data_IF_805076215509
#
_entry.id   IF_805076215509
#
_cell.length_a   1.000
_cell.length_b   1.000
_cell.length_c   1.000
_cell.angle_alpha   90.00
_cell.angle_beta   90.00
_cell.angle_gamma   90.00
#
_symmetry.space_group_name_H-M   'P 1'
#
loop_
_entity.id
_entity.type
_entity.pdbx_description
1 polymer ?
#
# COMPACT_ATOMS: atom_id res chain seq x y z
N UNK A 1 -19.17 -34.11 -10.75
CA UNK A 1 -17.88 -33.54 -9.96
C UNK A 1 -17.78 -33.91 -8.37
N UNK A 2 -17.06 -34.23 -7.70
CA UNK A 2 -16.40 -33.99 -6.79
C UNK A 2 -16.95 -33.17 -5.34
N UNK A 3 -16.85 -33.77 -4.06
CA UNK A 3 -17.71 -32.74 -3.19
C UNK A 3 -16.48 -31.42 -2.47
N UNK A 4 -15.25 -31.64 -3.16
CA UNK A 4 -14.26 -31.11 -2.36
C UNK A 4 -14.02 -29.89 -3.52
N UNK A 5 -14.48 -30.36 -5.08
CA UNK A 5 -14.57 -29.66 -6.30
C UNK A 5 -15.89 -28.66 -5.85
N UNK A 6 -16.54 -29.16 -5.74
CA UNK A 6 -18.35 -28.56 -5.36
C UNK A 6 -18.26 -27.60 -4.01
N UNK A 7 -17.64 -27.78 -3.06
CA UNK A 7 -17.41 -26.86 -2.01
C UNK A 7 -16.67 -25.48 -2.73
N UNK A 8 -15.37 -26.01 -3.22
CA UNK A 8 -14.35 -24.78 -4.27
C UNK A 8 -15.66 -23.76 -4.56
N UNK A 9 -16.38 -24.74 -5.54
CA UNK A 9 -17.06 -24.02 -6.39
C UNK A 9 -18.21 -23.02 -5.67
N UNK A 10 -18.70 -23.46 -5.13
CA UNK A 10 -19.93 -23.19 -4.17
C UNK A 10 -19.60 -21.78 -3.13
N UNK A 11 -18.14 -21.71 -3.18
CA UNK A 11 -17.53 -20.44 -2.53
C UNK A 11 -16.97 -19.62 -3.28
N UNK A 12 -16.26 -19.84 -4.34
CA UNK A 12 -16.08 -18.65 -5.54
C UNK A 12 -17.43 -18.28 -6.54
N UNK A 13 -18.35 -18.77 -6.75
CA UNK A 13 -19.50 -18.96 -7.77
C UNK A 13 -20.69 -19.35 -7.07
N UNK A 14 -21.32 -19.18 -6.58
CA UNK A 14 -22.03 -19.83 -5.46
C UNK A 14 -23.78 -19.73 -5.81
N UNK A 15 -23.65 -18.88 -7.02
CA UNK A 15 -24.61 -18.97 -7.89
C UNK A 15 -24.07 -19.97 -9.27
N UNK A 16 -23.37 -20.22 -9.70
CA UNK A 16 -23.11 -21.13 -10.62
C UNK A 16 -24.45 -21.87 -11.30
N UNK A 17 -24.85 -21.94 -12.70
CA UNK A 17 -25.45 -22.80 -13.22
C UNK A 17 -25.76 -24.16 -14.04
N UNK A 18 -23.96 -24.55 -13.27
CA UNK A 18 -23.76 -25.61 -14.17
C UNK A 18 -24.66 -27.05 -14.13
N UNK A 19 -24.71 -27.87 -14.72
CA UNK A 19 -25.99 -29.20 -14.30
C UNK A 19 -25.35 -29.89 -13.38
N UNK A 20 -23.51 -29.99 -13.48
CA UNK A 20 -23.19 -30.95 -12.35
C UNK A 20 -23.22 -30.57 -11.09
N UNK A 21 -22.60 -29.09 -11.15
CA UNK A 21 -22.69 -28.09 -9.50
C UNK A 21 -24.44 -28.16 -8.91
N UNK A 22 -25.25 -28.35 -9.99
CA UNK A 22 -26.70 -28.26 -9.46
C UNK A 22 -26.89 -29.57 -8.92
N UNK A 23 -26.86 -30.61 -9.65
CA UNK A 23 -26.86 -31.76 -9.22
C UNK A 23 -26.31 -32.40 -8.07
N UNK A 24 -25.06 -31.74 -7.88
CA UNK A 24 -23.87 -32.12 -6.46
C UNK A 24 -24.85 -31.83 -5.25
N UNK A 25 -25.17 -30.52 -5.83
CA UNK A 25 -25.74 -29.36 -4.48
C UNK A 25 -26.82 -30.35 -4.16
N UNK A 26 -28.01 -30.88 -4.73
CA UNK A 26 -29.27 -31.93 -4.92
C UNK A 26 -28.86 -32.88 -4.07
N UNK A 27 -27.60 -33.66 -3.87
CA UNK A 27 -26.78 -35.02 -3.73
C UNK A 27 -27.31 -35.31 -2.14
N UNK A 28 -27.25 -33.91 -1.60
CA UNK A 28 -27.06 -34.52 -0.16
C UNK A 28 -27.93 -32.98 0.66
N UNK A 29 -28.48 -33.10 2.04
CA UNK A 29 -28.32 -32.21 2.52
C UNK A 29 -28.07 -31.22 3.11
N UNK A 30 -26.63 -31.76 3.02
CA UNK A 30 -25.11 -31.02 3.86
C UNK A 30 -24.81 -30.13 2.42
N UNK A 31 -24.87 -30.71 1.87
CA UNK A 31 -24.63 -29.57 0.28
C UNK A 31 -25.44 -28.64 0.12
N UNK A 32 -26.40 -28.72 -0.16
CA UNK A 32 -27.65 -27.65 0.34
C UNK A 32 -27.40 -26.67 1.42
N UNK A 33 -27.43 -27.29 2.27
CA UNK A 33 -27.02 -25.98 3.42
C UNK A 33 -26.03 -25.37 3.63
N UNK A 34 -24.70 -25.88 2.78
CA UNK A 34 -24.00 -25.18 2.60
C UNK A 34 -23.62 -24.71 1.44
N UNK A 35 -24.27 -24.48 0.55
CA UNK A 35 -24.49 -23.97 -0.56
C UNK A 35 -25.66 -22.79 -0.17
N UNK A 36 -26.43 -22.92 0.40
CA UNK A 36 -27.52 -21.96 1.43
C UNK A 36 -26.62 -21.35 1.85
N UNK A 37 -25.95 -21.32 3.14
CA UNK A 37 -24.78 -19.97 3.76
C UNK A 37 -23.86 -19.62 2.67
N UNK A 38 -22.98 -20.20 1.78
CA UNK A 38 -22.26 -19.52 0.50
C UNK A 38 -23.21 -18.36 -0.12
N UNK A 39 -24.57 -18.63 -0.53
CA UNK A 39 -25.43 -17.52 -0.88
C UNK A 39 -25.59 -16.44 -0.37
N UNK A 40 -26.09 -17.11 1.10
CA UNK A 40 -25.77 -15.96 2.41
C UNK A 40 -24.76 -14.64 2.47
N UNK A 41 -23.89 -15.40 2.60
CA UNK A 41 -22.38 -14.84 2.71
C UNK A 41 -22.12 -14.03 1.08
N UNK A 42 -22.72 -14.67 0.19
CA UNK A 42 -22.12 -13.63 -1.07
C UNK A 42 -23.21 -12.26 -0.63
N UNK A 43 -24.79 -12.42 -0.54
CA UNK A 43 -25.48 -11.47 -0.24
C UNK A 43 -25.15 -10.40 0.39
N UNK A 44 -24.70 -10.80 1.73
CA UNK A 44 -23.83 -9.98 3.34
C UNK A 44 -22.61 -8.80 2.40
N UNK A 45 -22.05 -10.00 1.90
CA UNK A 45 -20.82 -9.24 1.28
C UNK A 45 -21.25 -8.36 0.42
N UNK A 46 -21.69 -8.51 -0.35
CA UNK A 46 -22.53 -7.57 -2.07
C UNK A 46 -23.11 -6.31 -0.77
N UNK A 47 -23.97 -6.54 0.07
CA UNK A 47 -24.52 -5.26 0.79
C UNK A 47 -23.30 -4.67 1.48
N UNK A 48 -22.53 -4.70 2.38
CA UNK A 48 -21.39 -4.92 2.87
C UNK A 48 -20.46 -3.42 2.04
N UNK A 49 -20.19 -4.22 0.80
CA UNK A 49 -19.77 -3.46 -0.44
C UNK A 49 -20.50 -2.59 -1.01
N UNK A 50 -21.61 -1.91 -1.11
CA UNK A 50 -22.69 -1.53 -1.43
C UNK A 50 -22.04 -0.12 -0.81
N UNK A 51 -20.84 0.75 -1.07
CA UNK A 51 -20.55 2.11 -0.99
C UNK A 51 -21.14 3.25 -1.88
N UNK A 52 -22.09 4.01 -0.91
CA UNK A 52 -22.44 5.45 -1.96
C UNK A 52 -21.60 5.97 -2.93
N UNK A 53 -21.73 5.89 -4.08
CA UNK A 53 -20.85 6.53 -5.12
C UNK A 53 -20.29 8.23 -5.34
N UNK A 54 -19.69 8.93 -4.66
CA UNK A 54 -19.94 10.19 -4.90
C UNK A 54 -20.58 10.83 -6.36
N UNK A 55 -21.24 11.64 -6.18
CA UNK A 55 -21.78 12.35 -7.42
C UNK A 55 -20.64 12.50 -8.53
N UNK A 56 -20.26 12.31 -9.51
CA UNK A 56 -19.70 13.30 -10.64
C UNK A 56 -18.62 12.00 -10.67
N UNK A 57 -17.83 11.03 -9.68
CA UNK A 57 -16.90 10.14 -9.62
C UNK A 57 -16.46 9.47 -11.34
N UNK A 58 -17.22 9.02 -11.70
CA UNK A 58 -17.44 8.58 -13.77
C UNK A 58 -16.57 10.11 -14.03
N UNK A 59 -17.61 10.86 -13.96
CA UNK A 59 -16.95 11.76 -15.00
C UNK A 59 -15.93 12.60 -14.95
N UNK A 60 -15.22 12.11 -13.17
CA UNK A 60 -14.08 12.72 -12.83
C UNK A 60 -12.53 11.88 -12.95
N UNK A 61 -12.93 10.35 -13.13
CA UNK A 61 -12.29 9.65 -13.88
C UNK A 61 -12.22 9.56 -15.41
N UNK A 62 -13.06 10.04 -16.03
CA UNK A 62 -12.79 10.10 -17.71
C UNK A 62 -12.48 11.09 -17.52
N UNK A 63 -12.55 12.66 -17.18
CA UNK A 63 -11.83 13.41 -17.36
C UNK A 63 -10.17 13.14 -17.39
N UNK A 64 -9.89 12.78 -16.15
CA UNK A 64 -8.58 12.37 -16.06
C UNK A 64 -7.53 11.40 -16.64
N UNK A 65 -8.52 10.60 -17.18
CA UNK A 65 -7.87 9.52 -18.27
C UNK A 65 -7.77 10.42 -19.63
N UNK A 66 -8.40 11.10 -20.05
CA UNK A 66 -8.35 11.67 -21.07
C UNK A 66 -7.34 12.82 -20.85
N UNK A 67 -6.81 13.26 -19.52
CA UNK A 67 -5.92 14.41 -19.32
C UNK A 67 -4.86 13.39 -19.64
N UNK A 68 -4.64 12.68 -19.19
CA UNK A 68 -3.40 11.75 -18.82
C UNK A 68 -3.03 11.25 -20.27
N UNK A 69 -4.30 11.02 -21.34
CA UNK A 69 -4.13 9.98 -22.60
C UNK A 69 -3.19 10.91 -23.62
N UNK A 70 -3.78 12.62 -23.25
CA UNK A 70 -2.88 13.89 -24.08
C UNK A 70 -1.64 14.31 -23.60
N UNK A 71 -0.80 13.54 -23.05
CA UNK A 71 0.29 13.84 -22.40
C UNK A 71 1.23 12.66 -22.78
N UNK A 72 0.63 11.40 -23.58
CA UNK A 72 1.64 10.19 -24.02
C UNK A 72 1.33 10.09 -25.81
N UNK A 73 0.78 11.32 -26.20
CA UNK A 73 0.84 10.91 -27.92
C UNK A 73 2.00 11.38 -28.62
N UNK A 74 2.19 10.12 -28.76
CA UNK A 74 3.47 10.63 -29.81
C UNK A 74 3.09 11.93 -30.95
N UNK A 75 4.32 12.94 -31.15
CA UNK A 75 4.01 13.79 -32.26
C UNK A 75 3.36 13.36 -33.93
N UNK A 76 3.04 12.06 -33.89
CA UNK A 76 3.56 11.59 -35.53
C UNK A 76 2.10 11.02 -35.81
N UNK A 77 0.81 11.67 -35.42
CA UNK A 77 -0.71 11.45 -36.17
C UNK A 77 -1.54 11.99 -36.05
N UNK A 78 -1.30 13.30 -36.92
CA UNK A 78 -2.67 14.19 -36.86
C UNK A 78 -3.17 13.02 -38.50
N UNK A 79 -4.84 12.60 -38.34
CA UNK A 79 -5.84 12.73 -39.25
C UNK A 79 -6.16 13.55 -40.39
N UNK A 80 -5.73 13.78 -41.09
CA UNK A 80 -6.62 14.84 -42.06
C UNK A 80 -7.87 14.68 -41.99
N UNK A 81 -8.81 15.60 -41.30
CA UNK A 81 -10.09 15.83 -41.67
C UNK A 81 -10.11 17.28 -42.59
N UNK A 82 -10.76 16.84 -43.83
CA UNK A 82 -11.11 17.49 -44.68
C UNK A 82 -12.28 18.48 -43.85
N UNK A 83 -12.32 20.20 -43.40
CA UNK A 83 -13.30 20.78 -43.29
C UNK A 83 -13.35 21.76 -44.17
N UNK A 84 -13.96 21.83 -44.90
CA UNK A 84 -14.11 22.55 -46.26
C UNK A 84 -15.02 24.09 -45.30
N UNK A 85 -14.57 25.38 -45.10
CA UNK A 85 -15.36 26.46 -44.91
C UNK A 85 -14.13 27.16 -45.70
N UNK A 86 -15.02 28.12 -46.02
CA UNK A 86 -14.58 29.80 -46.82
C UNK A 86 -13.83 30.35 -46.14
N UNK A 87 -12.77 31.18 -47.16
CA UNK A 87 -11.67 31.69 -46.61
C UNK A 87 -12.07 33.37 -45.91
N UNK A 88 -11.53 32.99 -44.96
CA UNK A 88 -11.81 34.62 -44.03
C UNK A 88 -10.57 34.90 -44.12
N UNK A 89 -10.12 36.17 -44.93
CA UNK A 89 -9.01 37.20 -45.21
C UNK A 89 -8.54 37.86 -44.24
N UNK A 90 -8.17 37.22 -43.17
CA UNK A 90 -7.61 38.22 -42.38
C UNK A 90 -6.12 38.65 -42.84
N UNK A 91 -6.24 39.84 -42.88
CA UNK A 91 -4.86 40.87 -43.83
C UNK A 91 -4.60 41.10 -42.72
N UNK A 92 -3.13 40.32 -41.98
CA UNK A 92 -2.38 41.06 -41.17
C UNK A 92 -1.14 40.82 -41.49
N UNK A 93 -0.80 42.30 -42.07
CA UNK A 93 0.85 42.31 -42.80
C UNK A 93 1.27 42.66 -41.36
N UNK A 94 1.84 41.34 -40.73
CA UNK A 94 3.12 41.25 -39.69
C UNK A 94 4.06 41.58 -40.64
N UNK A 95 4.93 42.43 -40.44
CA UNK A 95 6.17 42.60 -40.85
C UNK A 95 7.29 41.29 -40.64
N UNK A 96 8.40 40.74 -41.36
CA UNK A 96 9.02 39.41 -41.16
C UNK A 96 9.68 40.14 -40.21
N UNK A 97 10.17 41.04 -39.72
CA UNK A 97 10.92 42.02 -38.42
C UNK A 97 10.53 41.94 -37.37
N UNK A 98 8.92 41.57 -37.22
CA UNK A 98 8.14 41.84 -36.08
C UNK A 98 7.83 40.09 -35.87
N UNK A 99 7.87 39.22 -36.63
CA UNK A 99 8.33 37.80 -36.76
C UNK A 99 9.43 37.38 -35.93
N UNK A 100 10.94 37.93 -36.33
CA UNK A 100 11.87 37.47 -35.97
C UNK A 100 12.64 38.03 -34.92
N UNK A 101 11.78 39.26 -34.14
CA UNK A 101 11.50 39.65 -33.24
C UNK A 101 11.04 38.98 -31.93
N UNK A 102 10.02 38.78 -32.39
CA UNK A 102 9.32 37.65 -30.95
C UNK A 102 9.83 36.25 -31.19
N UNK A 103 10.45 35.93 -32.38
CA UNK A 103 11.05 34.74 -32.41
C UNK A 103 12.54 34.96 -31.17
N UNK A 104 13.33 35.27 -31.37
CA UNK A 104 14.18 35.91 -31.29
C UNK A 104 14.36 36.43 -29.23
N UNK A 105 13.27 36.82 -29.34
CA UNK A 105 12.59 37.09 -27.22
C UNK A 105 12.24 35.44 -26.86
N UNK A 106 11.79 34.93 -28.18
CA UNK A 106 11.02 33.52 -27.36
C UNK A 106 12.23 32.31 -27.21
N UNK A 107 13.13 32.51 -28.15
CA UNK A 107 14.54 31.50 -27.93
C UNK A 107 15.50 32.02 -26.62
N UNK A 108 15.47 33.47 -26.44
CA UNK A 108 16.45 33.83 -25.23
C UNK A 108 15.56 33.65 -24.08
N UNK A 109 14.14 33.35 -23.77
CA UNK A 109 13.22 32.91 -22.73
C UNK A 109 13.01 31.44 -22.03
N UNK A 110 13.38 30.88 -23.81
CA UNK A 110 13.39 29.33 -23.65
C UNK A 110 14.71 29.11 -23.19
N UNK A 111 16.10 29.57 -23.20
CA UNK A 111 17.36 28.97 -23.45
C UNK A 111 17.72 29.94 -21.78
N UNK A 112 16.88 30.58 -21.43
CA UNK A 112 16.97 31.35 -19.72
C UNK A 112 16.42 30.27 -18.77
N UNK A 113 15.59 29.88 -19.18
CA UNK A 113 14.74 28.66 -18.74
C UNK A 113 15.89 27.14 -17.82
N UNK A 114 16.70 27.12 -19.06
CA UNK A 114 17.62 25.50 -19.03
C UNK A 114 19.06 26.30 -17.68
N UNK A 115 18.61 27.30 -17.73
CA UNK A 115 19.51 27.90 -16.57
C UNK A 115 19.31 28.12 -15.41
N UNK A 116 17.46 27.99 -14.93
CA UNK A 116 16.94 28.13 -13.85
C UNK A 116 16.65 26.47 -13.87
N UNK A 117 17.91 25.75 -12.76
CA UNK A 117 17.62 24.83 -12.53
C UNK A 117 16.49 25.12 -11.09
N UNK A 118 15.69 25.24 -11.38
CA UNK A 118 14.91 25.01 -10.30
C UNK A 118 15.41 23.60 -9.55
N UNK A 119 14.90 23.97 -8.18
CA UNK A 119 15.47 22.41 -7.36
C UNK A 119 14.50 21.85 -7.84
N UNK A 120 14.78 20.63 -8.49
CA UNK A 120 13.59 19.62 -8.78
C UNK A 120 13.57 19.13 -7.00
N UNK A 121 12.16 19.19 -6.42
CA UNK A 121 11.73 18.92 -5.27
C UNK A 121 11.91 17.35 -5.61
N UNK A 122 12.61 16.84 -5.29
CA UNK A 122 12.54 15.33 -5.29
C UNK A 122 11.29 14.96 -4.64
N UNK A 123 10.40 14.27 -4.81
CA UNK A 123 9.30 13.75 -3.71
C UNK A 123 9.90 13.36 -2.85
N UNK A 124 9.63 14.06 -1.50
CA UNK A 124 10.24 14.02 -0.11
C UNK A 124 10.10 12.17 0.14
N UNK A 125 11.34 11.35 -0.04
CA UNK A 125 11.06 9.95 0.17
C UNK A 125 11.02 10.37 1.51
N UNK A 126 9.94 9.30 1.65
CA UNK A 126 9.15 8.87 2.54
C UNK A 126 10.02 8.55 3.82
N UNK A 127 9.50 8.43 5.08
CA UNK A 127 10.43 8.33 5.54
C UNK A 127 9.94 6.95 6.82
N UNK A 128 11.08 6.41 7.57
CA UNK A 128 10.48 5.17 8.24
C UNK A 128 9.16 5.50 9.37
N UNK A 129 9.72 6.02 9.71
CA UNK A 129 8.88 6.98 10.66
C UNK A 129 7.53 7.14 10.72
N UNK A 130 7.38 8.16 9.34
CA UNK A 130 5.92 8.17 8.79
C UNK A 130 5.10 7.10 8.45
N UNK A 131 6.03 6.06 7.61
CA UNK A 131 5.19 5.02 6.99
C UNK A 131 4.88 4.04 8.40
N UNK A 132 5.62 3.87 9.20
CA UNK A 132 5.63 3.07 10.66
C UNK A 132 4.14 3.57 11.35
N UNK A 133 4.33 4.79 11.38
CA UNK A 133 3.19 5.78 12.51
C UNK A 133 1.48 5.79 11.71
N UNK A 134 1.60 5.26 10.26
CA UNK A 134 0.33 4.93 9.03
C UNK A 134 0.09 3.98 8.84
N UNK A 135 1.06 3.06 9.44
CA UNK A 135 0.97 1.56 9.40
C UNK A 135 0.06 1.24 10.59
N UNK A 136 0.29 1.48 11.66
CA UNK A 136 0.12 1.38 13.13
C UNK A 136 -1.76 1.55 12.85
N UNK A 137 -1.62 2.88 12.25
CA UNK A 137 -3.18 3.38 12.61
C UNK A 137 -4.41 2.65 11.71
N UNK A 138 -3.52 1.85 10.41
CA UNK A 138 -4.12 1.30 9.08
C UNK A 138 -4.64 0.01 9.83
N UNK A 139 -3.79 -0.51 10.94
CA UNK A 139 -4.05 -2.20 11.46
C UNK A 139 -4.57 -1.88 12.63
N UNK A 140 -4.74 -0.66 13.74
CA UNK A 140 -4.91 -1.19 14.69
C UNK A 140 -6.17 -1.57 15.34
N UNK A 141 -7.38 -1.35 13.92
CA UNK A 141 -9.03 -1.82 14.04
C UNK A 141 -9.04 -3.41 13.96
N UNK A 142 -7.65 -4.13 13.15
CA UNK A 142 -7.45 -5.50 12.81
C UNK A 142 -6.75 -6.03 13.89
N UNK A 143 -6.20 -5.92 14.84
CA UNK A 143 -4.95 -6.71 15.59
C UNK A 143 -5.48 -6.02 17.06
N UNK A 144 -6.41 -5.05 17.17
CA UNK A 144 -6.51 -4.56 18.63
C UNK A 144 -7.14 -5.70 19.48
N UNK A 145 -6.71 -6.28 20.59
CA UNK A 145 -7.28 -7.46 21.68
C UNK A 145 -6.88 -8.73 20.70
N UNK A 146 -6.23 -9.00 19.77
CA UNK A 146 -5.78 -9.86 19.23
C UNK A 146 -4.46 -10.88 20.19
N UNK A 147 -4.88 -11.83 20.45
CA UNK A 147 -3.60 -12.61 21.13
C UNK A 147 -3.75 -14.41 20.66
N UNK A 148 -2.74 -14.33 19.38
CA UNK A 148 -2.87 -15.85 18.65
C UNK A 148 -1.79 -16.67 19.56
N UNK A 149 -1.35 -16.42 20.94
CA UNK A 149 -0.65 -16.88 21.86
C UNK A 149 0.91 -17.89 21.23
N UNK A 150 1.07 -16.72 20.26
CA UNK A 150 2.80 -17.00 19.57
C UNK A 150 3.56 -17.39 20.34
N UNK A 151 4.62 -18.44 19.83
CA UNK A 151 5.34 -18.78 20.18
C UNK A 151 6.83 -18.91 19.45
N UNK A 152 7.74 -19.16 20.62
CA UNK A 152 9.52 -18.65 19.52
C UNK A 152 8.99 -19.38 18.24
N UNK A 153 8.97 -20.84 17.71
CA UNK A 153 8.65 -21.38 16.39
C UNK A 153 8.28 -21.00 15.36
N UNK A 154 6.48 -19.85 15.87
CA UNK A 154 6.09 -19.06 15.26
C UNK A 154 6.87 -18.25 14.73
N UNK A 155 7.42 -17.18 15.58
CA UNK A 155 7.86 -16.44 15.50
C UNK A 155 9.34 -16.42 14.47
N UNK A 156 10.11 -17.38 14.73
CA UNK A 156 11.03 -17.82 13.69
C UNK A 156 10.98 -18.12 12.22
N UNK A 157 10.10 -19.07 12.35
CA UNK A 157 9.39 -19.33 10.98
C UNK A 157 8.99 -18.25 9.80
N UNK A 158 8.49 -17.02 10.70
CA UNK A 158 7.97 -15.62 10.10
C UNK A 158 9.70 -14.83 10.09
N UNK A 159 10.21 -15.13 10.94
CA UNK A 159 11.69 -14.33 10.28
C UNK A 159 12.54 -14.80 10.13
N UNK A 160 12.66 -15.71 9.37
CA UNK A 160 13.68 -16.68 8.59
C UNK A 160 13.61 -16.08 7.22
N UNK A 161 12.65 -15.21 6.58
CA UNK A 161 12.13 -14.81 5.94
C UNK A 161 13.60 -13.51 5.82
N UNK A 162 13.37 -12.73 6.65
CA UNK A 162 14.54 -11.90 6.78
C UNK A 162 15.86 -12.13 7.41
N UNK A 163 16.43 -13.50 7.47
CA UNK A 163 17.66 -13.68 7.59
C UNK A 163 17.89 -13.66 9.13
N UNK A 164 16.67 -13.67 9.93
CA UNK A 164 16.80 -13.49 11.61
C UNK A 164 15.94 -14.42 12.08
N UNK A 165 16.73 -14.95 13.23
CA UNK A 165 16.16 -16.05 14.48
C UNK A 165 15.97 -15.07 15.61
N UNK A 166 15.20 -15.11 16.82
CA UNK A 166 15.09 -15.50 18.44
C UNK A 166 16.00 -16.10 18.96
N UNK A 167 16.26 -16.28 19.86
CA UNK A 167 17.31 -17.33 20.59
C UNK A 167 16.41 -17.55 21.99
N UNK A 168 15.19 -16.96 21.98
CA UNK A 168 14.81 -16.98 23.37
C UNK A 168 13.10 -15.63 23.56
N UNK A 169 12.21 -16.34 24.21
CA UNK A 169 11.08 -15.23 24.18
C UNK A 169 10.91 -14.29 26.03
N UNK A 170 11.99 -14.82 26.66
CA UNK A 170 12.00 -14.86 28.20
C UNK A 170 11.21 -13.63 28.90
N UNK A 171 10.06 -13.19 29.15
CA UNK A 171 9.74 -11.66 29.91
C UNK A 171 9.23 -10.94 28.92
N UNK A 172 9.11 -11.54 27.55
CA UNK A 172 8.25 -10.84 26.03
C UNK A 172 7.15 -12.04 26.05
N UNK A 173 5.88 -11.19 26.07
CA UNK A 173 4.54 -11.64 25.75
C UNK A 173 4.43 -10.97 24.32
N UNK A 174 3.97 -11.61 23.40
CA UNK A 174 3.70 -11.89 21.81
C UNK A 174 2.68 -12.18 21.58
N UNK A 175 2.01 -11.35 21.20
CA UNK A 175 0.24 -11.30 21.06
C UNK A 175 -0.25 -11.18 19.55
N UNK A 176 0.93 -11.50 18.61
CA UNK A 176 0.75 -11.04 17.52
C UNK A 176 2.36 -11.13 16.54
N UNK A 177 2.20 -11.93 15.56
CA UNK A 177 3.33 -11.89 14.28
C UNK A 177 2.90 -12.32 13.04
N UNK A 178 2.85 -11.21 11.75
CA UNK A 178 2.51 -11.89 10.90
C UNK A 178 3.62 -10.94 9.57
N UNK A 179 3.69 -11.34 8.68
CA UNK A 179 4.55 -10.15 7.32
C UNK A 179 2.99 -9.00 6.75
N UNK A 180 4.06 -8.01 6.61
CA UNK A 180 2.74 -7.06 6.24
C UNK A 180 3.20 -6.74 5.02
N UNK A 181 2.36 -6.02 4.13
CA UNK A 181 2.84 -5.18 2.85
C UNK A 181 3.41 -3.89 3.54
N UNK A 182 4.81 -3.53 3.33
CA UNK A 182 5.17 -2.12 4.40
C UNK A 182 5.88 -0.86 3.21
N UNK A 183 5.33 0.04 2.79
CA UNK A 183 5.42 0.82 1.47
C UNK A 183 6.37 -0.23 0.28
N UNK A 184 7.42 -0.54 -0.21
CA UNK A 184 7.54 -0.81 -1.14
C UNK A 184 8.15 -2.13 -1.05
N UNK A 185 8.28 -2.73 0.29
CA UNK A 185 8.42 -4.54 0.63
C UNK A 185 8.22 -5.06 1.55
N UNK A 186 8.11 -6.28 1.93
CA UNK A 186 7.90 -7.31 2.97
C UNK A 186 8.13 -6.52 4.39
N UNK A 187 7.74 -6.68 5.45
CA UNK A 187 8.12 -6.24 6.74
C UNK A 187 7.54 -7.01 7.50
N UNK A 188 8.02 -7.49 8.91
CA UNK A 188 8.10 -8.64 10.04
C UNK A 188 6.99 -7.49 10.99
N UNK A 189 5.53 -8.14 10.93
CA UNK A 189 4.72 -6.96 12.23
C UNK A 189 4.39 -8.15 12.87
N UNK A 190 5.05 -7.21 14.55
CA UNK A 190 4.58 -8.41 15.93
C UNK A 190 3.75 -7.10 16.51
N UNK A 191 2.94 -7.53 17.60
CA UNK A 191 2.62 -6.91 18.68
C UNK A 191 3.05 -7.29 20.00
N UNK A 192 3.80 -6.53 21.11
CA UNK A 192 4.21 -7.46 22.15
C UNK A 192 3.53 -6.60 23.31
N UNK A 193 3.26 -7.73 24.00
CA UNK A 193 2.34 -7.19 25.34
C UNK A 193 3.30 -6.10 26.20
N UNK A 194 3.44 -4.61 26.42
CA UNK A 194 4.04 -3.97 27.14
C UNK A 194 3.71 -3.73 28.08
N UNK A 195 4.65 -3.15 29.05
CA UNK A 195 3.99 -2.55 30.54
C UNK A 195 2.33 -1.42 30.21
N UNK A 196 2.25 -0.79 29.54
CA UNK A 196 1.37 0.07 29.52
C UNK A 196 0.33 -0.47 28.41
N UNK A 197 0.72 -0.78 27.83
CA UNK A 197 -0.19 -1.32 26.42
C UNK A 197 0.38 -2.04 25.69
N UNK A 198 0.14 -2.15 24.47
CA UNK A 198 0.46 -2.89 23.06
C UNK A 198 1.69 -2.20 22.97
N UNK A 199 2.97 -2.97 22.58
CA UNK A 199 4.04 -2.24 21.52
C UNK A 199 4.26 -3.50 20.28
N UNK A 200 3.33 -2.22 19.27
CA UNK A 200 4.24 -2.65 18.01
C UNK A 200 5.38 -2.78 17.27
N UNK A 201 5.79 -3.84 16.72
CA UNK A 201 6.97 -3.83 16.16
C UNK A 201 7.08 -4.00 14.71
N UNK A 202 7.93 -3.12 13.92
CA UNK A 202 8.01 -3.78 12.79
C UNK A 202 9.49 -4.04 12.64
N UNK A 203 10.12 -5.18 11.86
CA UNK A 203 11.34 -5.55 10.88
C UNK A 203 11.22 -5.07 10.05
N UNK A 204 11.45 -4.07 9.10
CA UNK A 204 12.11 -3.63 7.89
C UNK A 204 13.37 -3.80 7.56
N UNK A 205 13.46 -4.58 6.37
CA UNK A 205 14.75 -4.75 5.75
C UNK A 205 14.95 -3.15 5.01
N UNK A 206 16.90 -3.63 5.00
CA UNK A 206 17.51 -2.32 4.66
C UNK A 206 17.57 -2.03 3.26
N UNK A 207 17.03 -3.08 2.52
CA UNK A 207 16.82 -2.81 0.88
C UNK A 207 15.19 -1.95 0.66
N UNK A 208 14.01 -1.78 1.69
CA UNK A 208 13.39 -1.05 1.85
C UNK A 208 13.34 0.57 1.45
N UNK A 209 13.42 1.42 0.36
CA UNK A 209 13.93 2.61 -0.36
C UNK A 209 13.07 3.52 0.75
N UNK A 210 12.98 3.76 2.19
CA UNK A 210 12.65 4.36 3.10
C UNK A 210 14.08 5.40 4.07
N UNK A 211 13.59 6.92 4.35
CA UNK A 211 14.92 7.50 4.96
C UNK A 211 14.70 6.88 5.93
N UNK A 212 15.68 7.55 7.12
CA UNK A 212 15.92 7.14 8.73
C UNK A 212 16.28 8.86 9.23
N UNK A 213 15.53 9.50 8.79
CA UNK A 213 15.85 10.77 9.23
C UNK A 213 16.16 11.12 11.11
N UNK A 214 15.39 10.38 11.98
CA UNK A 214 15.77 10.48 12.74
C UNK A 214 15.18 9.30 14.07
N UNK A 215 15.91 8.96 14.86
CA UNK A 215 15.65 7.83 15.53
C UNK A 215 14.77 7.29 16.44
N UNK A 216 14.19 8.64 17.17
CA UNK A 216 12.75 8.63 17.43
C UNK A 216 11.92 9.75 17.06
N UNK A 217 10.58 9.59 17.01
CA UNK A 217 9.52 10.27 16.49
C UNK A 217 8.09 9.84 17.36
N UNK A 218 7.33 11.00 17.58
CA UNK A 218 5.82 11.31 18.08
C UNK A 218 5.09 11.87 17.38
N UNK A 219 3.68 11.46 17.34
CA UNK A 219 2.70 12.45 17.21
C UNK A 219 1.59 13.23 18.53
N UNK A 220 1.91 13.07 19.51
CA UNK A 220 1.35 13.04 20.32
C UNK A 220 0.42 12.25 21.39
N UNK A 221 0.58 11.30 20.07
CA UNK A 221 -0.30 9.63 20.69
C UNK A 221 0.20 8.88 21.23
N UNK A 222 0.91 8.36 20.19
CA UNK A 222 2.06 7.50 20.30
C UNK A 222 3.48 8.08 19.71
N UNK A 223 4.29 7.41 20.21
CA UNK A 223 5.89 7.58 20.31
C UNK A 223 6.45 5.72 19.72
N UNK A 224 7.82 6.20 19.21
CA UNK A 224 8.32 5.22 18.66
C UNK A 224 9.71 5.38 18.24
N UNK A 225 10.50 4.59 18.35
CA UNK A 225 11.97 4.52 18.31
C UNK A 225 12.79 3.65 16.96
N UNK A 226 13.81 4.01 16.33
CA UNK A 226 14.17 3.38 15.28
C UNK A 226 15.38 2.70 15.89
N UNK A 227 16.06 1.38 15.63
CA UNK A 227 17.15 1.06 15.97
C UNK A 227 17.46 0.24 14.63
N UNK A 228 18.54 1.10 13.89
CA UNK A 228 19.94 0.02 13.16
C UNK A 228 19.91 -1.23 13.38
N UNK A 229 19.35 -2.36 12.82
CA UNK A 229 20.60 -3.58 13.16
C UNK A 229 20.61 -3.80 11.98
N UNK A 230 21.64 -4.60 11.77
CA UNK A 230 22.85 -5.38 10.95
C UNK A 230 21.83 -5.67 9.50
N UNK A 231 20.86 -6.54 9.31
CA UNK A 231 20.23 -6.27 8.32
C UNK A 231 19.30 -6.14 7.68
N UNK A 232 18.57 -5.55 9.05
CA UNK A 232 17.36 -4.72 9.24
C UNK A 232 16.97 -3.58 9.81
N UNK A 233 16.23 -2.71 9.48
CA UNK A 233 15.75 -1.32 10.75
C UNK A 233 14.89 -1.87 11.29
N UNK A 234 14.94 -1.97 12.96
CA UNK A 234 13.89 -2.42 13.90
C UNK A 234 12.81 -1.33 14.11
N UNK A 235 11.87 -1.17 13.78
CA UNK A 235 10.84 0.28 14.68
C UNK A 235 9.90 -0.29 15.88
N UNK A 236 10.04 0.29 16.65
CA UNK A 236 9.35 0.12 17.70
C UNK A 236 8.14 1.28 17.76
N UNK A 237 6.84 0.62 18.18
CA UNK A 237 5.96 2.14 18.66
C UNK A 237 5.05 2.00 19.56
N UNK A 238 4.46 2.49 20.66
CA UNK A 238 3.95 2.18 21.81
C UNK A 238 3.18 3.68 22.26
N UNK A 239 2.15 3.79 23.19
CA UNK A 239 1.53 4.83 23.76
C UNK A 239 2.99 5.76 24.22
N UNK A 240 2.79 6.59 24.58
CA UNK A 240 3.68 8.10 25.04
C UNK A 240 4.19 7.52 26.40
N UNK A 241 3.81 7.04 27.38
CA UNK A 241 4.32 6.54 28.40
C UNK A 241 4.67 5.27 28.51
N UNK A 242 4.98 4.26 27.53
CA UNK A 242 5.23 2.83 27.55
C UNK A 242 6.85 2.97 27.28
N UNK A 243 7.52 2.37 27.87
CA UNK A 243 8.69 2.73 28.42
C UNK A 243 9.73 1.58 26.83
N UNK A 244 10.07 1.91 25.47
CA UNK A 244 10.29 1.25 24.28
C UNK A 244 11.24 0.74 24.17
N UNK A 245 12.74 1.76 25.05
CA UNK A 245 13.87 1.11 24.96
C UNK A 245 14.20 -0.45 26.32
N UNK A 246 13.73 -1.08 27.11
CA UNK A 246 13.69 -2.54 27.59
C UNK A 246 13.49 -3.56 26.51
N UNK A 247 12.24 -2.93 26.00
CA UNK A 247 11.46 -3.92 25.26
C UNK A 247 12.42 -4.34 23.68
N UNK A 248 13.26 -2.92 23.43
CA UNK A 248 14.15 -3.15 22.08
C UNK A 248 15.61 -3.74 22.81
N UNK A 249 15.94 -3.43 23.85
CA UNK A 249 17.32 -4.23 24.64
C UNK A 249 17.02 -5.30 24.46
N UNK A 250 15.76 -5.94 24.81
CA UNK A 250 15.69 -7.49 24.96
C UNK A 250 15.37 -8.11 23.76
N UNK A 251 15.04 -7.60 22.28
CA UNK A 251 14.65 -7.94 21.37
C UNK A 251 16.26 -7.66 20.66
N UNK A 252 17.09 -6.83 21.03
CA UNK A 252 18.32 -6.91 20.15
C UNK A 252 18.86 -7.83 20.84
N UNK A 253 19.38 -8.39 22.52
CA UNK A 253 20.14 -9.21 23.06
C UNK A 253 19.93 -10.68 22.51
N UNK A 254 19.04 -11.03 21.94
CA UNK A 254 18.19 -12.22 21.44
C UNK A 254 18.39 -12.21 20.32
N UNK A 255 18.15 -11.42 19.47
CA UNK A 255 18.11 -11.31 17.70
C UNK A 255 19.38 -11.94 17.21
N UNK A 256 19.64 -12.81 16.37
CA UNK A 256 20.45 -13.31 15.46
C UNK A 256 20.19 -13.57 14.44
N UNK A 257 21.23 -13.12 13.69
CA UNK A 257 21.46 -13.13 12.21
C UNK A 257 22.10 -13.80 11.41
N UNK A 258 21.21 -15.24 10.77
CA UNK A 258 22.16 -15.76 9.56
C UNK A 258 22.96 -14.83 8.64
N UNK A 259 24.25 -15.51 8.35
CA UNK A 259 25.43 -14.98 7.91
C UNK A 259 25.47 -15.55 6.47
#
# INVERSE_FOLDING_TARGET
MDELEFRRNAMIQPHDQLPDFLKTAEASQANRNYLDEMKQFDRTLKRAMQVEVPAGLAERILLRQAMLQDCDAPDDMLPSRPLGTAPVKLRTSTSWRQIALAASVAFLLGMSTRWITLPETAPAALSLAQVAMAHVYGEEPFIEGVDEQVNLHNINAKMEKYGATLSGMDGLKVTYVNHCSFYQGPALHMVIQGKMGPVTLFLVPKHVPLTLQQATFEDGTLKGEIVQLKGANMVLIGEMKEPLAPVANALQSRLQWDI
#
